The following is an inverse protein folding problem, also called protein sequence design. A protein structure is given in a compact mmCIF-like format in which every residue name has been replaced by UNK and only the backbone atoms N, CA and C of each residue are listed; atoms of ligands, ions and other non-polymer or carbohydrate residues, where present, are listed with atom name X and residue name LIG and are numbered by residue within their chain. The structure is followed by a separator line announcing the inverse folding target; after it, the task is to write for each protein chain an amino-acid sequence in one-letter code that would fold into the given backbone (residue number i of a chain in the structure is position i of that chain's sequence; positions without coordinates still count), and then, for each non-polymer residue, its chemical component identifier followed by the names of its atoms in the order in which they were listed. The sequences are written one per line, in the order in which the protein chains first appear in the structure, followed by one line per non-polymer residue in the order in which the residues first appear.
data_IF_608726408628
#
_entry.id   IF_608726408628
#
_cell.length_a   1.000
_cell.length_b   1.000
_cell.length_c   1.000
_cell.angle_alpha   90.00
_cell.angle_beta   90.00
_cell.angle_gamma   90.00
#
_symmetry.space_group_name_H-M   'P 1'
#
loop_
_entity.id
_entity.type
_entity.pdbx_description
1 polymer ?
#
# COMPACT_ATOMS: atom_id res chain seq x y z
N UNK A 1 -3.85 11.69 70.53
CA UNK A 1 -2.94 10.85 69.56
C UNK A 1 -3.72 10.95 68.13
N UNK A 2 -2.57 12.28 67.23
CA UNK A 2 -3.50 12.80 65.65
C UNK A 2 -2.36 11.88 64.99
N UNK A 3 -3.66 10.87 64.30
CA UNK A 3 -3.37 10.00 62.97
C UNK A 3 -3.40 11.12 61.95
N UNK A 4 -2.10 11.28 61.00
CA UNK A 4 -2.00 12.08 60.10
C UNK A 4 -2.00 11.15 58.50
N UNK A 5 -3.21 10.58 58.33
CA UNK A 5 -3.14 9.84 56.82
C UNK A 5 -2.41 10.79 55.71
N UNK A 6 -1.26 10.32 55.21
CA UNK A 6 -0.59 10.64 53.89
C UNK A 6 -1.47 9.80 52.88
N UNK A 7 -1.87 10.86 51.62
CA UNK A 7 -2.45 10.54 50.11
C UNK A 7 -1.29 10.58 49.52
N UNK A 8 -0.79 9.75 49.01
CA UNK A 8 0.26 9.47 47.99
C UNK A 8 -0.40 9.40 46.80
N UNK A 9 -0.14 10.30 45.88
CA UNK A 9 -1.40 10.30 44.60
C UNK A 9 0.39 10.03 43.92
N UNK A 10 -0.12 8.92 42.88
CA UNK A 10 -0.22 8.49 41.85
C UNK A 10 0.07 8.60 40.74
N UNK A 11 0.33 9.73 39.85
CA UNK A 11 0.31 10.23 38.50
C UNK A 11 0.58 8.85 37.75
N UNK A 12 0.06 8.66 37.39
CA UNK A 12 0.06 8.03 35.78
C UNK A 12 0.03 8.56 34.99
N UNK A 13 1.65 8.37 34.25
CA UNK A 13 2.14 9.12 33.15
C UNK A 13 1.44 8.05 31.87
N UNK A 14 0.84 8.61 31.32
CA UNK A 14 -0.06 7.84 30.29
C UNK A 14 1.28 8.27 29.33
N UNK A 15 1.99 7.30 28.76
CA UNK A 15 2.32 7.55 27.69
C UNK A 15 1.51 7.12 26.24
N UNK A 16 1.68 8.63 25.37
CA UNK A 16 1.13 8.55 24.53
C UNK A 16 1.95 7.67 23.67
N UNK A 17 1.02 6.68 22.86
CA UNK A 17 1.41 5.49 21.87
C UNK A 17 1.81 6.74 20.79
N UNK A 18 2.80 6.99 20.23
CA UNK A 18 2.94 7.34 18.59
C UNK A 18 1.81 6.76 17.74
N UNK A 19 1.08 7.58 17.13
CA UNK A 19 0.30 6.55 15.70
C UNK A 19 1.68 6.42 14.65
N UNK A 20 0.86 5.06 14.39
CA UNK A 20 1.74 4.58 12.97
C UNK A 20 2.35 5.62 12.49
N UNK A 21 3.38 6.19 12.16
CA UNK A 21 3.17 7.20 10.80
C UNK A 21 4.22 6.96 9.61
N UNK A 22 3.85 7.37 8.49
CA UNK A 22 4.19 6.93 7.55
C UNK A 22 5.55 8.22 6.95
N UNK A 23 6.90 8.02 6.78
CA UNK A 23 8.08 9.03 6.70
C UNK A 23 7.35 9.00 4.95
N UNK A 24 7.97 10.27 4.84
CA UNK A 24 7.79 10.65 3.27
C UNK A 24 9.27 10.25 2.58
N UNK A 25 8.82 8.95 1.31
CA UNK A 25 9.91 8.57 0.56
C UNK A 25 9.67 8.36 -0.60
N UNK A 26 10.82 8.12 -1.31
CA UNK A 26 10.99 7.72 -2.39
C UNK A 26 11.70 6.33 -2.80
N UNK A 27 10.90 4.96 -2.63
CA UNK A 27 11.58 3.80 -3.49
C UNK A 27 11.76 3.11 -4.70
N UNK A 28 12.68 2.76 -5.32
CA UNK A 28 12.55 2.26 -6.62
C UNK A 28 12.91 0.82 -6.47
N UNK A 29 12.29 -0.18 -7.22
CA UNK A 29 12.70 -1.54 -7.42
C UNK A 29 13.06 -2.24 -8.60
N UNK A 30 13.38 -2.83 -8.87
CA UNK A 30 13.61 -4.06 -10.13
C UNK A 30 13.14 -4.89 -10.05
N UNK A 31 12.11 -5.40 -11.13
CA UNK A 31 11.34 -6.02 -10.83
C UNK A 31 11.37 -7.16 -12.03
N UNK A 32 11.35 -8.83 -11.27
CA UNK A 32 11.75 -9.84 -12.43
C UNK A 32 10.28 -10.90 -12.01
N UNK A 33 10.62 -11.70 -12.98
CA UNK A 33 9.67 -12.97 -12.97
C UNK A 33 10.38 -13.92 -11.76
N UNK A 34 9.70 -14.27 -11.01
CA UNK A 34 9.54 -15.10 -9.77
C UNK A 34 9.68 -16.39 -10.01
N UNK A 35 8.02 -16.51 -10.66
CA UNK A 35 7.73 -17.42 -10.69
C UNK A 35 6.71 -18.00 -12.01
N UNK A 36 6.63 -18.69 -12.70
CA UNK A 36 5.59 -18.88 -13.72
C UNK A 36 4.53 -20.07 -13.62
N UNK A 37 3.33 -20.30 -13.62
CA UNK A 37 2.91 -21.32 -14.05
C UNK A 37 2.47 -21.98 -15.32
N UNK A 38 2.34 -23.07 -16.20
CA UNK A 38 2.06 -23.78 -17.44
C UNK A 38 1.31 -22.61 -18.02
N UNK A 39 0.39 -22.78 -17.61
CA UNK A 39 -0.86 -21.73 -18.66
C UNK A 39 -0.63 -19.94 -18.59
N UNK A 40 0.05 -19.67 -17.50
CA UNK A 40 0.06 -18.16 -17.70
C UNK A 40 0.75 -17.98 -18.87
N UNK A 41 1.49 -18.69 -19.98
CA UNK A 41 1.71 -17.81 -21.03
C UNK A 41 3.11 -16.84 -21.23
N UNK A 42 3.58 -16.28 -20.04
CA UNK A 42 4.64 -16.08 -19.66
C UNK A 42 6.05 -16.18 -19.61
N UNK A 43 7.01 -16.40 -20.64
CA UNK A 43 8.27 -16.44 -20.31
C UNK A 43 8.81 -16.11 -19.53
N UNK A 44 9.00 -14.33 -19.81
CA UNK A 44 9.86 -13.52 -18.84
C UNK A 44 9.20 -12.18 -18.69
N UNK A 45 9.69 -11.81 -17.49
CA UNK A 45 8.82 -10.44 -17.27
C UNK A 45 9.84 -9.39 -16.17
N UNK A 46 9.89 -8.65 -16.64
CA UNK A 46 11.32 -7.53 -16.21
C UNK A 46 10.57 -6.30 -16.10
N UNK A 47 11.05 -5.65 -15.06
CA UNK A 47 10.51 -3.77 -14.99
C UNK A 47 11.03 -3.08 -14.31
N UNK A 48 10.27 -1.75 -13.58
CA UNK A 48 10.71 -1.54 -12.64
C UNK A 48 9.06 -0.56 -11.78
N UNK A 49 9.42 -0.51 -10.47
CA UNK A 49 8.55 0.11 -9.98
C UNK A 49 9.12 1.24 -9.16
N UNK A 50 8.47 2.57 -9.33
CA UNK A 50 9.06 3.52 -8.76
C UNK A 50 7.84 4.06 -7.66
N UNK A 51 7.86 4.21 -6.74
CA UNK A 51 6.75 4.43 -5.78
C UNK A 51 7.70 5.60 -4.69
N UNK A 52 6.74 6.73 -4.78
CA UNK A 52 6.90 7.85 -3.83
C UNK A 52 5.22 8.52 -2.85
N UNK A 53 5.97 8.51 -1.54
CA UNK A 53 4.69 9.04 -0.66
C UNK A 53 5.16 10.34 -0.16
N UNK A 54 4.59 11.19 -0.11
CA UNK A 54 4.53 12.22 0.15
C UNK A 54 3.68 12.97 0.88
N UNK A 55 3.46 13.71 2.25
CA UNK A 55 2.50 14.37 3.05
C UNK A 55 2.68 13.90 4.65
N UNK A 56 1.55 13.83 4.89
CA UNK A 56 1.52 13.54 6.51
C UNK A 56 -0.21 13.18 6.93
N UNK A 57 -0.48 13.03 8.41
CA UNK A 57 -1.47 12.54 8.90
C UNK A 57 -2.30 13.83 8.95
N UNK A 58 -1.88 14.95 8.67
CA UNK A 58 -2.46 15.95 9.18
C UNK A 58 -3.04 17.08 7.57
N UNK A 59 -2.07 16.86 6.74
CA UNK A 59 -1.95 17.41 5.79
C UNK A 59 -2.65 16.56 4.45
N UNK A 60 -2.91 15.10 4.89
CA UNK A 60 -2.86 14.37 3.64
C UNK A 60 -2.03 13.71 2.72
N UNK A 61 -2.23 12.66 2.55
CA UNK A 61 -0.67 11.79 1.67
C UNK A 61 -1.24 12.11 0.07
N UNK A 62 0.43 12.23 -0.54
CA UNK A 62 0.20 12.03 -1.88
C UNK A 62 0.87 10.73 -1.58
N UNK A 63 0.41 10.06 -3.15
CA UNK A 63 1.05 9.00 -3.46
C UNK A 63 1.78 8.98 -5.19
N UNK A 64 2.47 8.65 -5.19
CA UNK A 64 2.75 8.63 -7.07
C UNK A 64 3.58 7.56 -6.82
N UNK A 65 2.83 6.81 -7.81
CA UNK A 65 3.47 5.61 -8.27
C UNK A 65 3.44 5.32 -9.81
N UNK A 66 4.62 4.23 -10.49
CA UNK A 66 4.93 4.01 -11.51
C UNK A 66 5.71 2.42 -11.86
N UNK A 67 4.57 1.68 -12.60
CA UNK A 67 5.38 0.04 -13.16
C UNK A 67 5.48 0.47 -14.45
N UNK A 68 6.53 0.29 -14.97
CA UNK A 68 6.79 -0.14 -16.31
C UNK A 68 7.76 -1.25 -16.09
N UNK A 69 6.67 -2.61 -16.96
CA UNK A 69 7.05 -4.19 -17.05
C UNK A 69 7.03 -4.31 -18.10
N UNK A 70 8.17 -5.07 -18.81
CA UNK A 70 8.02 -5.43 -20.50
C UNK A 70 7.87 -7.51 -20.00
N UNK A 71 6.88 -7.66 -20.55
CA UNK A 71 6.69 -8.98 -20.40
C UNK A 71 6.80 -9.86 -22.25
N UNK A 72 7.26 -10.94 -21.68
CA UNK A 72 7.58 -11.81 -23.10
C UNK A 72 6.70 -13.13 -22.96
N UNK A 73 5.86 -13.36 -23.80
CA UNK A 73 5.23 -14.49 -23.73
C UNK A 73 6.25 -16.07 -24.61
N UNK A 74 5.41 -17.23 -24.48
CA UNK A 74 6.10 -18.27 -24.79
C UNK A 74 5.68 -18.10 -26.67
N UNK A 75 5.28 -17.68 -26.97
CA UNK A 75 5.27 -17.30 -28.57
C UNK A 75 5.88 -16.24 -29.00
N UNK A 76 6.85 -15.94 -28.32
CA UNK A 76 7.68 -14.65 -28.36
C UNK A 76 7.09 -13.20 -28.85
N UNK A 77 6.15 -13.49 -28.40
CA UNK A 77 5.39 -11.46 -28.89
C UNK A 77 5.91 -11.05 -27.16
N UNK A 78 5.88 -9.65 -27.61
CA UNK A 78 6.27 -8.88 -26.06
C UNK A 78 5.29 -7.62 -25.80
N UNK A 79 5.01 -7.63 -24.67
CA UNK A 79 4.15 -5.96 -24.10
C UNK A 79 5.02 -5.34 -23.37
N UNK A 80 4.94 -4.55 -23.44
CA UNK A 80 5.05 -3.14 -22.74
C UNK A 80 4.08 -2.52 -22.16
N UNK A 81 4.18 -2.56 -20.98
CA UNK A 81 2.85 -1.65 -19.66
C UNK A 81 3.47 -0.68 -19.16
N UNK A 82 3.25 0.18 -18.94
CA UNK A 82 3.37 1.38 -18.53
C UNK A 82 2.52 1.97 -17.69
N UNK A 83 2.14 1.76 -16.65
CA UNK A 83 1.29 2.68 -15.57
C UNK A 83 1.31 3.57 -14.77
N UNK A 84 1.37 4.66 -14.50
CA UNK A 84 1.84 5.75 -13.94
C UNK A 84 0.33 6.16 -12.56
N UNK A 85 -0.01 6.13 -11.72
CA UNK A 85 -0.72 6.57 -10.55
C UNK A 85 -0.48 7.44 -9.85
N UNK A 86 -1.26 8.83 -9.70
CA UNK A 86 -0.98 9.82 -8.76
C UNK A 86 -2.40 9.19 -7.44
N UNK A 87 -1.94 9.01 -6.32
CA UNK A 87 -3.82 9.19 -5.36
C UNK A 87 -3.28 10.23 -4.46
N UNK A 88 -4.39 11.19 -3.59
CA UNK A 88 -4.30 12.15 -2.99
C UNK A 88 -5.37 11.46 -2.03
N UNK A 89 -5.30 11.12 -0.54
CA UNK A 89 -5.96 11.10 0.60
C UNK A 89 -5.68 12.35 1.56
N UNK A 90 -6.94 12.70 1.50
CA UNK A 90 -6.99 14.09 2.82
C UNK A 90 -7.07 13.38 3.90
N UNK A 91 -6.99 14.15 4.91
CA UNK A 91 -6.79 14.53 6.22
C UNK A 91 -8.10 13.54 6.72
N UNK A 92 -8.16 12.73 7.68
CA UNK A 92 -9.03 11.83 8.42
C UNK A 92 -9.46 11.06 7.46
N UNK A 93 -9.06 11.03 5.99
CA UNK A 93 -9.67 10.08 5.25
C UNK A 93 -11.22 10.69 4.50
N UNK A 94 -11.34 11.90 4.45
CA UNK A 94 -12.90 12.41 3.77
C UNK A 94 -12.23 12.70 2.80
N UNK A 95 -11.68 12.70 1.87
CA UNK A 95 -11.12 12.97 0.43
C UNK A 95 -10.32 11.61 0.16
N UNK A 96 -10.78 11.00 -0.85
CA UNK A 96 -10.07 10.22 -1.68
C UNK A 96 -10.02 10.79 -3.79
N UNK A 97 -8.99 11.19 -3.85
CA UNK A 97 -8.75 11.41 -5.65
C UNK A 97 -7.70 10.18 -6.04
N UNK A 98 -7.91 10.13 -7.44
CA UNK A 98 -7.04 8.95 -7.92
C UNK A 98 -6.88 9.18 -9.44
N UNK A 99 -5.83 9.68 -10.37
CA UNK A 99 -5.84 9.50 -11.51
C UNK A 99 -4.42 8.37 -11.90
N UNK A 100 -5.04 7.71 -12.71
CA UNK A 100 -4.03 6.73 -13.74
C UNK A 100 -4.06 6.76 -14.56
N UNK A 101 -2.89 6.69 -15.77
CA UNK A 101 -2.88 6.87 -17.11
C UNK A 101 -1.51 5.26 -17.48
N UNK A 102 -2.26 4.82 -18.44
CA UNK A 102 -1.68 3.34 -18.77
C UNK A 102 -1.26 3.48 -20.51
N UNK A 103 -0.48 2.89 -20.45
CA UNK A 103 0.35 2.94 -22.16
C UNK A 103 0.41 1.30 -22.51
N UNK A 104 0.07 1.04 -23.31
CA UNK A 104 0.73 -0.58 -23.87
C UNK A 104 1.53 -0.63 -25.06
N UNK A 105 2.91 -0.95 -24.97
CA UNK A 105 3.74 -0.75 -26.58
C UNK A 105 3.89 0.76 -26.81
N UNK A 106 3.53 1.72 -25.61
CA UNK A 106 3.66 3.14 -26.40
C UNK A 106 1.99 3.65 -26.48
N UNK A 107 1.27 2.84 -26.98
CA UNK A 107 0.22 3.24 -27.34
C UNK A 107 -0.92 3.78 -26.09
N UNK A 108 -1.30 4.89 -25.59
CA UNK A 108 -2.25 5.70 -24.72
C UNK A 108 -3.10 4.88 -24.73
N UNK A 109 -3.43 3.90 -23.68
CA UNK A 109 -5.21 3.28 -23.47
C UNK A 109 -5.85 4.59 -22.43
N UNK A 110 -5.85 5.20 -22.12
CA UNK A 110 -6.05 6.29 -21.80
C UNK A 110 -6.11 6.86 -20.00
N UNK A 111 -6.79 7.84 -19.88
CA UNK A 111 -6.64 8.52 -18.24
C UNK A 111 -7.77 8.60 -17.51
N UNK A 112 -7.73 7.77 -16.56
CA UNK A 112 -8.92 7.40 -15.75
C UNK A 112 -8.82 8.63 -14.53
N UNK A 113 -9.75 9.07 -14.06
CA UNK A 113 -9.88 10.26 -12.90
C UNK A 113 -10.88 10.00 -12.35
N UNK A 114 -10.88 9.73 -10.48
CA UNK A 114 -11.40 9.53 -9.59
C UNK A 114 -11.56 10.22 -8.55
N UNK A 115 -12.87 10.58 -7.94
CA UNK A 115 -12.53 11.51 -6.83
C UNK A 115 -13.85 11.02 -5.98
N UNK A 116 -13.58 10.75 -4.55
CA UNK A 116 -14.97 10.70 -3.60
C UNK A 116 -14.62 11.56 -2.32
N UNK A 117 -15.59 12.07 -1.94
CA UNK A 117 -16.03 12.65 -0.74
C UNK A 117 -16.72 12.19 0.11
N UNK A 118 -16.66 12.14 1.67
CA UNK A 118 -17.56 11.45 2.69
C UNK A 118 -17.81 12.25 3.95
N UNK A 119 -18.47 12.39 4.94
CA UNK A 119 -18.57 13.33 5.48
C UNK A 119 -18.01 12.62 7.13
N UNK A 120 -18.20 11.95 7.02
CA UNK A 120 -17.25 10.94 7.83
C UNK A 120 -16.46 9.90 7.42
N UNK A 121 -15.61 9.26 8.64
CA UNK A 121 -14.69 7.98 7.96
C UNK A 121 -15.78 6.81 7.58
N UNK A 122 -16.43 6.56 8.73
CA UNK A 122 -17.46 5.55 8.98
C UNK A 122 -18.86 6.23 8.06
N UNK A 123 -18.97 6.88 7.24
CA UNK A 123 -20.02 7.48 6.57
C UNK A 123 -19.75 6.99 5.26
N UNK A 124 -21.23 7.17 4.13
CA UNK A 124 -20.87 6.24 2.70
C UNK A 124 -20.17 7.52 2.15
N UNK A 125 -19.60 6.80 1.14
CA UNK A 125 -18.06 7.99 0.61
C UNK A 125 -19.22 8.00 -1.15
N UNK A 126 -19.51 9.63 -1.61
CA UNK A 126 -20.09 9.99 -3.09
C UNK A 126 -18.70 9.85 -3.85
N UNK A 127 -18.93 8.99 -5.10
CA UNK A 127 -17.70 9.05 -5.72
C UNK A 127 -17.88 9.97 -7.27
N UNK A 128 -17.03 10.21 -8.52
CA UNK A 128 -17.41 10.33 -9.65
C UNK A 128 -16.14 9.61 -10.43
N UNK A 129 -16.36 8.70 -11.14
CA UNK A 129 -15.66 8.30 -12.31
C UNK A 129 -15.62 9.58 -13.24
N UNK A 130 -14.65 10.58 -13.62
CA UNK A 130 -14.84 10.99 -14.70
C UNK A 130 -14.62 10.27 -16.40
N UNK A 131 -15.55 10.29 -16.90
CA UNK A 131 -15.79 9.47 -17.86
C UNK A 131 -16.37 10.80 -18.95
N UNK A 132 -16.80 10.29 -19.89
CA UNK A 132 -18.03 11.33 -21.17
C UNK A 132 -19.22 10.81 -21.49
N UNK A 133 -20.31 10.99 -20.41
CA UNK A 133 -20.67 11.55 -19.46
C UNK A 133 -19.57 11.14 -18.22
N UNK A 134 -19.53 12.39 -16.94
CA UNK A 134 -19.07 11.74 -16.02
C UNK A 134 -20.15 10.28 -14.94
N UNK A 135 -19.47 9.35 -14.32
CA UNK A 135 -20.12 8.50 -13.77
C UNK A 135 -20.41 8.34 -12.13
N UNK A 136 -21.25 8.54 -11.93
CA UNK A 136 -21.40 8.81 -9.96
C UNK A 136 -21.57 7.17 -9.23
N UNK A 137 -20.78 7.39 -8.43
CA UNK A 137 -20.99 6.08 -7.97
C UNK A 137 -21.08 6.54 -6.30
N UNK A 138 -21.41 5.51 -5.30
CA UNK A 138 -20.85 5.43 -3.91
C UNK A 138 -20.18 4.67 -3.28
N UNK A 139 -19.46 4.42 -2.16
CA UNK A 139 -18.63 3.29 -1.54
C UNK A 139 -19.48 3.14 -0.22
N UNK A 140 -18.91 2.38 0.37
CA UNK A 140 -20.08 1.96 1.74
C UNK A 140 -19.42 2.36 2.30
N UNK A 141 -19.67 2.42 3.96
CA UNK A 141 -19.34 3.21 4.81
C UNK A 141 -17.70 2.51 5.31
N UNK A 142 -17.89 1.43 5.83
CA UNK A 142 -17.01 0.48 6.39
C UNK A 142 -15.86 0.84 4.94
N UNK A 143 -15.73 1.55 4.08
CA UNK A 143 -14.59 1.24 2.92
C UNK A 143 -13.58 2.22 3.22
N UNK A 144 -12.29 1.47 3.50
CA UNK A 144 -11.04 2.34 3.65
C UNK A 144 -9.93 2.77 2.29
N UNK A 145 -9.24 3.80 2.07
CA UNK A 145 -8.48 3.83 1.60
C UNK A 145 -6.85 3.09 1.46
N UNK A 146 -6.49 3.41 0.73
CA UNK A 146 -4.89 2.56 0.63
C UNK A 146 -3.87 3.01 1.79
N UNK A 147 -3.93 4.47 1.82
CA UNK A 147 -2.86 4.67 3.20
C UNK A 147 -3.73 4.53 4.30
N UNK A 148 -5.24 4.66 4.81
CA UNK A 148 -5.74 4.30 5.66
C UNK A 148 -5.55 2.82 6.21
N UNK A 149 -5.67 2.02 5.43
CA UNK A 149 -5.24 0.54 5.42
C UNK A 149 -3.94 0.43 5.40
N UNK A 150 -3.02 0.85 4.87
CA UNK A 150 -1.41 0.93 5.70
C UNK A 150 -1.27 1.27 6.96
N UNK A 151 -1.73 2.36 6.94
CA UNK A 151 -1.52 2.73 8.70
C UNK A 151 -2.67 1.70 9.67
N UNK A 152 -3.20 1.30 9.49
CA UNK A 152 -3.89 0.34 10.41
C UNK A 152 -3.16 -1.03 10.00
N UNK A 153 -2.71 -1.43 9.27
CA UNK A 153 -1.89 -2.89 9.25
C UNK A 153 -0.49 -2.12 9.79
N UNK A 154 -0.20 -1.22 10.02
CA UNK A 154 1.21 -0.80 10.63
C UNK A 154 0.63 -1.03 12.29
N UNK A 155 -0.19 -0.32 12.49
CA UNK A 155 -0.56 -0.33 13.74
C UNK A 155 -0.98 -1.92 14.23
N UNK A 156 -1.50 -2.82 13.34
CA UNK A 156 -1.38 -3.97 14.00
C UNK A 156 -0.55 -4.53 14.22
N UNK A 157 0.72 -4.70 13.00
CA UNK A 157 2.07 -5.50 13.29
C UNK A 157 2.52 -4.69 14.76
N UNK A 158 2.24 -2.99 15.60
CA UNK A 158 2.84 -2.73 16.55
C UNK A 158 2.40 -3.37 17.88
N UNK A 159 1.21 -3.55 17.33
CA UNK A 159 0.12 -4.70 18.40
C UNK A 159 0.83 -5.67 18.30
N UNK A 160 1.88 -6.21 18.05
CA UNK A 160 2.26 -7.45 17.81
C UNK A 160 1.92 -8.62 16.89
N UNK A 161 1.18 -8.17 15.54
CA UNK A 161 0.55 -8.58 14.54
C UNK A 161 -0.73 -9.53 14.61
N UNK A 162 -1.50 -9.91 13.48
CA UNK A 162 -2.67 -10.53 13.35
C UNK A 162 -2.77 -11.15 11.96
N UNK A 163 -4.63 -11.07 11.92
CA UNK A 163 -5.32 -10.71 10.62
C UNK A 163 -6.51 -9.60 10.57
N UNK A 164 -6.22 -8.70 9.31
CA UNK A 164 -7.25 -7.52 9.30
C UNK A 164 -8.02 -8.16 7.57
N UNK A 165 -9.32 -7.57 8.20
CA UNK A 165 -10.43 -7.46 6.56
C UNK A 165 -10.68 -6.46 6.25
N UNK A 166 -10.86 -5.45 5.59
CA UNK A 166 -11.08 -4.57 5.33
C UNK A 166 -11.70 -4.98 3.74
N UNK A 167 -12.30 -3.61 3.12
CA UNK A 167 -12.99 -3.54 2.13
C UNK A 167 -12.03 -1.93 1.32
N UNK A 168 -11.23 -2.25 0.46
CA UNK A 168 -10.55 -1.37 0.44
C UNK A 168 -11.08 -0.50 -1.26
N UNK A 169 -10.61 0.20 -1.19
CA UNK A 169 -10.84 1.23 -2.45
C UNK A 169 -9.88 2.18 -2.70
N UNK A 170 -9.36 1.49 -3.77
CA UNK A 170 -8.23 2.33 -4.15
C UNK A 170 -8.04 2.62 -5.41
N UNK A 171 -9.08 2.81 -6.59
CA UNK A 171 -9.31 3.82 -8.06
C UNK A 171 -8.87 2.62 -9.04
N UNK A 172 -8.14 1.67 -8.51
CA UNK A 172 -7.08 0.82 -9.69
C UNK A 172 -8.66 0.27 -11.01
N UNK A 173 -9.47 0.05 -10.63
CA UNK A 173 -10.47 -0.56 -11.48
C UNK A 173 -11.90 0.31 -11.21
N UNK A 174 -11.77 1.47 -11.66
CA UNK A 174 -12.83 2.23 -12.29
C UNK A 174 -13.44 2.53 -10.47
N UNK A 175 -14.67 2.26 -10.36
CA UNK A 175 -15.77 2.08 -8.93
C UNK A 175 -15.53 1.27 -8.12
N UNK A 176 -14.66 -0.08 -8.83
CA UNK A 176 -14.66 -1.50 -7.71
C UNK A 176 -13.71 -1.17 -6.78
N UNK A 177 -14.58 -1.73 -5.63
CA UNK A 177 -13.80 -2.32 -4.35
C UNK A 177 -13.65 -3.70 -3.92
N UNK A 178 -12.26 -3.44 -3.08
CA UNK A 178 -12.13 -4.74 -2.72
C UNK A 178 -12.18 -5.48 -1.41
N UNK A 179 -12.29 -6.85 -1.42
CA UNK A 179 -11.70 -7.65 -0.01
C UNK A 179 -10.28 -7.45 0.19
N UNK A 180 -10.10 -6.66 0.89
CA UNK A 180 -8.30 -6.86 1.40
C UNK A 180 -7.94 -7.88 2.78
N UNK A 181 -7.49 -9.05 2.50
CA UNK A 181 -7.55 -10.09 3.75
C UNK A 181 -6.18 -9.87 4.03
N UNK A 182 -5.37 -9.65 5.10
CA UNK A 182 -4.08 -9.03 5.44
C UNK A 182 -3.60 -9.94 6.57
N UNK A 183 -2.67 -10.64 6.34
CA UNK A 183 -2.13 -11.07 7.38
C UNK A 183 -0.41 -9.98 7.75
N UNK A 184 -0.08 -9.73 9.09
CA UNK A 184 0.92 -9.00 9.58
C UNK A 184 1.43 -9.77 10.57
N UNK A 185 2.50 -10.85 10.30
CA UNK A 185 3.10 -11.26 11.17
C UNK A 185 4.46 -10.80 12.43
N UNK A 186 5.22 -11.25 12.80
CA UNK A 186 5.85 -10.75 14.07
C UNK A 186 6.41 -9.97 13.94
N UNK A 187 7.33 -9.16 14.93
CA UNK A 187 8.00 -7.61 14.40
C UNK A 187 9.29 -8.60 14.20
N UNK A 188 10.09 -8.56 13.34
CA UNK A 188 11.65 -8.47 13.03
C UNK A 188 12.65 -7.29 13.68
N UNK A 189 13.38 -7.21 14.61
CA UNK A 189 14.13 -6.07 15.26
C UNK A 189 14.89 -5.32 14.24
N UNK A 190 15.21 -4.20 14.31
CA UNK A 190 16.58 -3.61 13.45
C UNK A 190 17.55 -5.01 13.19
N UNK A 191 18.43 -4.75 12.05
CA UNK A 191 19.20 -5.35 11.50
C UNK A 191 18.50 -6.68 11.02
N UNK A 192 17.48 -6.99 11.15
CA UNK A 192 16.89 -8.67 10.29
C UNK A 192 16.97 -8.85 9.08
N UNK A 193 17.42 -10.12 8.39
CA UNK A 193 17.86 -9.59 7.13
C UNK A 193 16.11 -10.06 6.87
N UNK A 194 16.38 -8.83 5.44
CA UNK A 194 15.04 -8.65 4.80
C UNK A 194 14.80 -9.90 3.84
N UNK A 195 13.24 -10.19 3.61
CA UNK A 195 12.96 -11.46 2.72
C UNK A 195 14.14 -11.53 0.99
N UNK A 196 14.31 -10.43 0.77
CA UNK A 196 15.04 -10.74 -0.67
C UNK A 196 16.54 -10.98 -0.51
N UNK A 197 16.72 -10.89 0.94
CA UNK A 197 18.19 -10.97 1.49
C UNK A 197 18.92 -9.71 1.87
N UNK A 198 20.78 -9.85 2.02
CA UNK A 198 20.80 -7.97 2.36
C UNK A 198 21.43 -7.42 1.16
N UNK A 199 20.43 -6.22 1.12
CA UNK A 199 20.83 -5.39 0.07
C UNK A 199 21.19 -3.85 0.26
N UNK A 200 22.11 -3.30 -0.25
CA UNK A 200 22.84 -2.21 -0.31
C UNK A 200 21.67 -1.07 0.08
N UNK A 201 20.64 -1.08 -0.79
CA UNK A 201 20.08 -0.11 -1.23
C UNK A 201 19.29 -0.25 -0.04
N UNK A 202 18.99 -0.98 1.00
CA UNK A 202 18.45 -0.93 2.19
C UNK A 202 19.05 -0.19 3.49
N UNK A 203 20.19 -0.05 3.19
CA UNK A 203 20.79 0.30 4.27
C UNK A 203 20.43 1.19 5.66
N UNK A 204 19.54 2.03 4.90
CA UNK A 204 18.56 3.23 5.29
C UNK A 204 17.90 2.87 6.05
N UNK A 205 17.31 1.12 6.16
CA UNK A 205 16.56 0.58 6.39
C UNK A 205 17.63 -0.48 8.02
N UNK A 206 18.55 -0.51 8.38
CA UNK A 206 18.95 -0.93 9.04
C UNK A 206 18.78 -0.99 10.70
N UNK A 207 18.66 0.13 11.19
CA UNK A 207 18.28 0.71 12.59
C UNK A 207 16.49 0.72 12.50
N UNK A 208 15.71 0.12 11.56
CA UNK A 208 14.20 0.15 11.96
C UNK A 208 13.44 -1.58 11.72
N UNK A 209 12.70 -1.15 12.63
CA UNK A 209 12.21 -3.01 12.95
C UNK A 209 11.40 -2.87 11.45
N UNK A 210 10.94 -4.33 11.54
CA UNK A 210 9.90 -4.55 10.22
C UNK A 210 8.75 -5.32 10.35
N UNK A 211 7.61 -5.52 9.71
CA UNK A 211 6.85 -6.75 10.30
C UNK A 211 6.93 -7.52 8.82
N UNK A 212 7.01 -8.59 8.64
CA UNK A 212 6.55 -9.29 7.14
C UNK A 212 4.53 -9.56 7.07
N UNK A 213 4.48 -8.93 5.86
CA UNK A 213 3.35 -8.50 5.59
C UNK A 213 2.82 -9.34 3.89
N UNK A 214 1.38 -9.60 4.15
CA UNK A 214 0.42 -10.47 2.83
C UNK A 214 -0.91 -9.71 2.71
N UNK A 215 -1.22 -9.19 1.56
CA UNK A 215 -2.14 -8.85 1.46
C UNK A 215 -2.75 -9.39 0.28
N UNK A 216 -3.85 -9.86 0.23
CA UNK A 216 -4.89 -10.93 -0.95
C UNK A 216 -6.05 -9.62 -1.31
N UNK A 217 -6.00 -9.39 -2.30
CA UNK A 217 -7.45 -8.64 -3.12
C UNK A 217 -8.50 -9.63 -3.40
N UNK A 218 -9.52 -9.39 -3.19
CA UNK A 218 -10.98 -10.42 -3.72
C UNK A 218 -11.80 -9.24 -4.38
N UNK A 219 -12.18 -9.98 -5.37
CA UNK A 219 -13.51 -9.26 -5.59
C UNK A 219 -14.58 -9.41 -4.42
N UNK A 220 -15.52 -8.21 -4.60
CA UNK A 220 -16.65 -8.11 -3.37
C UNK A 220 -17.81 -8.98 -4.16
N UNK A 221 -17.84 -9.33 -5.35
CA UNK A 221 -19.05 -9.85 -6.19
C UNK A 221 -18.39 -10.89 -7.09
N UNK A 222 -18.76 -12.67 -7.82
CA UNK A 222 -18.09 -13.64 -7.84
C UNK A 222 -17.29 -13.91 -7.37
N UNK A 223 -16.77 -14.65 -8.07
CA UNK A 223 -15.39 -15.86 -7.10
C UNK A 223 -15.04 -15.19 -6.01
N UNK A 224 -15.05 -15.39 -5.09
CA UNK A 224 -14.41 -14.65 -3.67
C UNK A 224 -13.55 -15.79 -2.76
N UNK A 225 -13.30 -16.98 -3.34
CA UNK A 225 -12.18 -18.05 -3.09
C UNK A 225 -10.97 -17.71 -3.46
N UNK A 226 -10.64 -17.50 -4.89
CA UNK A 226 -9.47 -17.19 -5.54
C UNK A 226 -9.43 -15.84 -5.53
N UNK A 227 -7.75 -15.22 -4.46
CA UNK A 227 -8.08 -14.09 -5.01
C UNK A 227 -7.17 -12.77 -6.13
N UNK A 228 -7.95 -12.09 -6.87
CA UNK A 228 -7.13 -11.15 -8.13
C UNK A 228 -5.79 -11.34 -8.21
N UNK A 229 -5.47 -11.02 -6.84
CA UNK A 229 -3.70 -10.48 -6.74
C UNK A 229 -3.40 -10.89 -5.35
N UNK A 230 -2.22 -10.91 -4.71
CA UNK A 230 -1.63 -10.89 -3.28
C UNK A 230 -0.08 -10.30 -3.70
N UNK A 231 0.03 -9.43 -2.54
CA UNK A 231 1.05 -8.93 -2.31
C UNK A 231 2.15 -9.19 -0.96
N UNK A 232 3.23 -9.63 -1.14
CA UNK A 232 3.74 -9.63 0.43
C UNK A 232 4.60 -9.21 0.09
N UNK A 233 5.52 -8.51 1.37
CA UNK A 233 6.97 -7.42 1.43
C UNK A 233 7.16 -7.83 2.94
N UNK A 234 8.15 -6.92 3.31
CA UNK A 234 8.62 -6.47 4.42
C UNK A 234 7.95 -4.90 4.86
N UNK A 235 7.23 -4.47 5.38
CA UNK A 235 6.89 -3.44 5.69
C UNK A 235 7.84 -2.92 7.38
N UNK A 236 8.67 -1.84 6.86
CA UNK A 236 9.66 -1.29 7.88
C UNK A 236 8.46 -0.07 8.97
N UNK A 237 9.46 0.38 9.72
CA UNK A 237 8.19 0.73 10.92
C UNK A 237 8.00 2.38 10.44
N UNK A 238 8.72 2.90 9.60
CA UNK A 238 9.05 4.57 8.72
C UNK A 238 7.89 3.91 7.56
N UNK A 239 7.22 2.78 7.46
CA UNK A 239 6.65 2.97 5.98
C UNK A 239 6.80 2.84 4.68
N UNK A 240 8.27 2.17 4.49
CA UNK A 240 9.08 1.77 3.86
C UNK A 240 8.59 -0.08 3.58
N UNK A 241 8.23 -0.45 2.00
CA UNK A 241 8.28 -1.63 1.95
C UNK A 241 9.49 -2.10 1.57
N UNK A 242 9.68 -3.24 1.72
CA UNK A 242 11.47 -4.33 0.93
C UNK A 242 10.72 -5.73 0.43
N UNK A 243 11.47 -6.32 -0.31
CA UNK A 243 11.24 -7.42 -0.29
C UNK A 243 10.37 -8.06 -1.21
N UNK A 244 9.46 -7.10 -1.86
CA UNK A 244 8.09 -7.10 -2.60
C UNK A 244 8.22 -8.58 -3.80
N UNK A 245 6.71 -8.67 -3.19
CA UNK A 245 6.31 -10.49 -4.18
C UNK A 245 5.17 -9.81 -4.86
N UNK A 246 5.13 -9.53 -5.85
CA UNK A 246 3.59 -9.46 -6.53
C UNK A 246 3.29 -10.63 -7.48
N UNK A 247 1.43 -10.96 -6.81
CA UNK A 247 1.31 -12.23 -6.95
C UNK A 247 0.20 -12.03 -7.82
N UNK A 248 -0.01 -12.69 -9.22
CA UNK A 248 -1.14 -12.44 -9.61
C UNK A 248 -1.89 -13.96 -10.38
N UNK A 249 -1.30 -14.74 -9.55
CA UNK A 249 -2.28 -16.12 -9.75
C UNK A 249 -0.91 -17.08 -10.36
N UNK A 250 -1.06 -17.09 -11.94
CA UNK A 250 -0.76 -18.06 -12.49
C UNK A 250 1.07 -17.56 -13.09
N UNK A 251 1.24 -16.14 -12.53
CA UNK A 251 2.34 -15.87 -12.41
C UNK A 251 2.85 -14.87 -10.92
N UNK A 252 4.08 -14.50 -10.44
CA UNK A 252 4.50 -13.94 -9.49
C UNK A 252 5.87 -13.06 -9.93
N UNK A 253 6.12 -11.84 -9.73
CA UNK A 253 7.61 -10.94 -9.67
C UNK A 253 7.80 -10.68 -8.47
N UNK A 254 8.87 -10.49 -8.34
CA UNK A 254 10.03 -9.82 -7.07
C UNK A 254 10.36 -8.74 -7.59
N UNK A 255 10.33 -8.19 -6.57
CA UNK A 255 10.57 -6.51 -6.63
C UNK A 255 11.68 -6.06 -5.65
N UNK A 256 12.73 -6.20 -5.87
CA UNK A 256 14.21 -5.96 -5.43
C UNK A 256 14.64 -4.07 -5.11
N UNK A 257 14.61 -3.56 -3.84
CA UNK A 257 14.73 -2.64 -3.79
C UNK A 257 16.10 -1.65 -4.26
N UNK A 258 16.12 -1.16 -5.01
CA UNK A 258 16.88 -0.66 -5.87
C UNK A 258 17.87 0.76 -5.14
N UNK A 259 16.89 1.46 -5.28
CA UNK A 259 17.04 2.97 -4.49
C UNK A 259 16.04 3.52 -3.66
N UNK A 260 16.68 3.84 -2.44
CA UNK A 260 15.62 4.30 -1.17
C UNK A 260 16.48 5.71 -0.87
N UNK A 261 15.12 6.75 -0.90
CA UNK A 261 15.25 8.22 -0.86
C UNK A 261 14.58 8.72 0.37
N UNK A 262 14.61 9.18 1.45
CA UNK A 262 13.84 9.35 2.52
C UNK A 262 14.08 11.25 2.07
N UNK A 263 12.17 11.35 2.13
CA UNK A 263 12.32 12.99 1.93
C UNK A 263 11.88 13.90 2.91
N UNK A 264 11.96 15.11 3.20
CA UNK A 264 11.57 15.98 4.49
C UNK A 264 10.37 15.95 4.62
N UNK A 265 10.25 15.18 6.51
CA UNK A 265 8.97 15.35 7.16
C UNK A 265 7.96 16.50 6.31
N UNK A 266 6.58 16.53 6.67
CA UNK A 266 5.97 17.25 6.27
C UNK A 266 5.78 18.10 7.98
N UNK A 267 5.49 19.18 8.03
CA UNK A 267 5.34 20.25 8.92
C UNK A 267 3.98 20.03 9.54
N UNK A 268 3.71 19.40 10.09
CA UNK A 268 2.13 19.44 10.77
C UNK A 268 2.02 21.07 11.98
N UNK A 269 1.08 21.88 11.84
CA UNK A 269 0.90 22.74 12.05
C UNK A 269 1.07 22.74 13.58
#
# INVERSE_FOLDING_TARGET
MKSTFAVASFLLLATAADAATVAPHRAIYDLTLLRTDEGSGVQSATGRLAFEIEGSGCEGFTVSFRMATKYVQREGKQALIDTMTTTFEGPGALDFRHQMKESINRADKGDTRISVTRPAVDAPGEGTLSTKPDEPFTIAPDTVFPMQHQLRLMALGEAGGGRDSSVVFDGSDGAQSYRAISLVGKAKPPGAIARDGANPAAAALSDVGSWPMTVSYFKLDGDTETPEYQVSFDMYENGVANGLVLDYGDFAMSGTLRDLKMLPPASCP
#
